data_IF_894138652990
#
_entry.id   IF_894138652990
#
_cell.length_a   1.000
_cell.length_b   1.000
_cell.length_c   1.000
_cell.angle_alpha   90.00
_cell.angle_beta   90.00
_cell.angle_gamma   90.00
#
_symmetry.space_group_name_H-M   'P 1'
#
loop_
_entity.id
_entity.type
_entity.pdbx_description
1 polymer ?
#
# COMPACT_ATOMS: atom_id res chain seq x y z
N UNK A 1 -12.82 -4.57 -10.23
CA UNK A 1 -11.33 -5.98 -10.14
C UNK A 1 -10.47 -5.60 -11.22
N UNK A 2 -9.27 -5.07 -11.40
CA UNK A 2 -8.36 -5.26 -12.51
C UNK A 2 -8.57 -6.94 -12.79
N UNK A 3 -8.22 -7.07 -13.85
CA UNK A 3 -7.90 -8.76 -14.17
C UNK A 3 -6.71 -9.05 -13.66
N UNK A 4 -5.95 -8.00 -12.86
CA UNK A 4 -5.03 -8.33 -12.47
C UNK A 4 -4.10 -10.04 -11.86
N UNK A 5 -2.81 -9.92 -11.68
CA UNK A 5 -2.64 -11.45 -11.40
C UNK A 5 -2.96 -11.70 -9.63
N UNK A 6 -2.38 -10.75 -9.16
CA UNK A 6 -2.68 -10.81 -7.47
C UNK A 6 -3.99 -10.47 -6.64
N UNK A 7 -5.41 -10.02 -7.59
CA UNK A 7 -6.37 -10.10 -7.55
C UNK A 7 -7.41 -11.23 -7.37
N UNK A 8 -6.48 -12.61 -7.85
CA UNK A 8 -7.15 -13.70 -8.51
C UNK A 8 -7.89 -13.94 -6.98
N UNK A 9 -8.83 -14.61 -6.84
CA UNK A 9 -9.69 -15.30 -5.54
C UNK A 9 -8.63 -16.29 -4.69
N UNK A 10 -7.84 -17.19 -5.88
CA UNK A 10 -7.43 -18.30 -5.07
C UNK A 10 -5.75 -17.88 -4.36
N UNK A 11 -5.23 -16.53 -4.85
CA UNK A 11 -4.09 -16.19 -4.17
C UNK A 11 -4.54 -15.04 -3.19
N UNK A 12 -5.36 -14.31 -3.66
CA UNK A 12 -6.26 -13.54 -1.55
C UNK A 12 -6.55 -14.82 -1.00
N UNK A 13 -6.54 -15.47 -1.37
CA UNK A 13 -6.81 -16.68 0.07
C UNK A 13 -5.75 -17.44 0.63
N UNK A 14 -4.88 -17.91 -0.26
CA UNK A 14 -3.29 -18.37 -0.48
C UNK A 14 -2.56 -16.93 0.56
N UNK A 15 -2.37 -15.75 0.21
CA UNK A 15 -1.72 -14.86 0.45
C UNK A 15 -2.23 -14.83 2.42
N UNK A 16 -3.19 -14.96 2.36
CA UNK A 16 -3.54 -14.65 4.10
C UNK A 16 -2.40 -16.07 5.08
N UNK A 17 -2.05 -16.97 4.68
CA UNK A 17 -1.19 -17.09 5.26
C UNK A 17 0.03 -17.00 4.85
N UNK A 18 0.31 -16.12 4.38
CA UNK A 18 1.81 -15.45 3.91
C UNK A 18 1.79 -13.39 4.63
N UNK A 19 3.04 -13.34 5.14
CA UNK A 19 3.40 -11.94 5.46
C UNK A 19 3.73 -10.86 3.87
N UNK A 20 2.73 -10.46 3.25
CA UNK A 20 2.63 -9.76 2.44
C UNK A 20 3.68 -8.37 2.75
N UNK A 21 4.29 -7.90 2.21
CA UNK A 21 4.72 -6.80 1.86
C UNK A 21 4.87 -5.87 1.26
N UNK A 22 3.76 -4.58 0.91
CA UNK A 22 4.57 -3.56 -0.01
C UNK A 22 6.07 -3.22 -0.38
N UNK A 23 6.36 -3.35 -1.22
CA UNK A 23 7.70 -2.41 -1.15
C UNK A 23 7.41 -0.56 -0.91
N UNK A 24 8.25 -0.14 -0.54
CA UNK A 24 8.41 1.48 -0.72
C UNK A 24 9.89 1.47 -1.96
N UNK A 25 9.50 1.20 -3.31
CA UNK A 25 10.01 1.25 -4.00
C UNK A 25 10.54 2.79 -4.80
N UNK A 26 11.64 3.72 -4.92
CA UNK A 26 11.91 4.77 -4.81
C UNK A 26 11.34 5.58 -3.45
N UNK A 27 10.75 5.24 -2.36
CA UNK A 27 10.19 5.78 -1.16
C UNK A 27 10.83 5.94 0.12
N UNK A 28 11.39 4.51 0.09
CA UNK A 28 12.82 4.70 1.21
C UNK A 28 14.29 3.90 0.61
N UNK A 29 15.15 4.74 1.19
CA UNK A 29 16.79 5.09 1.19
C UNK A 29 17.44 3.74 1.76
N UNK A 30 16.48 3.36 2.76
CA UNK A 30 16.92 1.56 3.79
C UNK A 30 16.64 1.02 2.73
N UNK A 31 15.48 0.68 1.96
CA UNK A 31 14.94 -0.65 1.79
C UNK A 31 14.97 -0.83 -0.14
N UNK A 32 15.90 0.09 -0.46
CA UNK A 32 15.98 0.15 -1.97
C UNK A 32 17.50 -0.91 -2.13
N UNK A 33 18.60 -0.77 -1.31
CA UNK A 33 19.82 -1.13 -1.80
C UNK A 33 18.91 -3.13 -1.28
N UNK A 34 18.06 -3.53 -0.96
CA UNK A 34 17.45 -5.02 -0.16
C UNK A 34 16.92 -5.26 -1.64
N UNK A 35 15.97 -4.49 -2.55
CA UNK A 35 15.40 -4.47 -3.09
C UNK A 35 15.98 -4.68 -4.64
N UNK A 36 17.03 -4.05 -4.94
CA UNK A 36 18.24 -4.20 -5.95
C UNK A 36 18.47 -5.55 -5.67
N UNK A 37 18.87 -5.92 -4.77
CA UNK A 37 19.17 -7.46 -4.17
C UNK A 37 18.79 -8.05 -4.74
N UNK A 38 17.18 -7.90 -4.27
CA UNK A 38 16.23 -9.09 -4.84
C UNK A 38 16.13 -9.03 -6.81
N UNK A 39 15.77 -8.12 -7.10
CA UNK A 39 15.92 -7.77 -8.91
C UNK A 39 16.50 -6.49 -8.97
N UNK A 40 17.31 -7.13 -10.23
CA UNK A 40 18.11 -6.03 -10.86
C UNK A 40 17.42 -6.05 -12.91
N UNK A 41 17.01 -4.88 -13.17
CA UNK A 41 16.41 -4.80 -14.77
C UNK A 41 17.66 -4.84 -15.46
N UNK A 42 17.32 -4.04 -16.76
CA UNK A 42 18.30 -4.07 -18.14
C UNK A 42 19.35 -3.12 -17.56
N UNK A 43 19.03 -2.18 -16.92
CA UNK A 43 19.77 -1.03 -16.77
C UNK A 43 20.82 -1.38 -15.70
N UNK A 44 20.58 -2.33 -14.72
CA UNK A 44 21.33 -3.21 -14.11
C UNK A 44 21.06 -2.15 -12.68
N UNK A 45 20.61 -1.65 -12.36
CA UNK A 45 19.74 -0.96 -11.32
C UNK A 45 18.34 -0.94 -11.16
N UNK A 46 17.96 -0.62 -9.50
CA UNK A 46 16.74 -0.65 -9.29
C UNK A 46 15.50 -0.45 -10.15
N UNK A 47 14.37 -1.26 -10.51
CA UNK A 47 13.37 -0.48 -11.17
C UNK A 47 11.69 -0.89 -10.09
N UNK A 48 11.06 0.24 -11.10
CA UNK A 48 9.93 0.26 -10.44
C UNK A 48 8.89 -0.50 -9.18
N UNK A 49 9.59 -1.84 -9.95
CA UNK A 49 8.42 -2.81 -9.03
C UNK A 49 9.23 -4.09 -8.87
N UNK A 50 9.15 -5.05 -8.02
CA UNK A 50 10.43 -5.95 -7.34
C UNK A 50 9.12 -7.13 -6.82
N UNK A 51 9.11 -8.24 -7.77
CA UNK A 51 8.28 -9.43 -7.18
C UNK A 51 9.32 -10.52 -6.55
N UNK A 52 9.03 -10.52 -5.57
CA UNK A 52 9.37 -12.11 -4.75
C UNK A 52 8.50 -12.63 -3.91
N UNK A 53 8.86 -14.00 -3.78
CA UNK A 53 8.57 -14.68 -2.31
C UNK A 53 9.62 -15.40 -1.64
N UNK A 54 10.03 -15.16 -0.49
CA UNK A 54 10.84 -15.69 0.12
C UNK A 54 10.36 -16.21 1.75
N UNK A 55 11.66 -17.22 2.24
CA UNK A 55 11.62 -18.16 3.04
C UNK A 55 11.52 -17.19 4.45
N UNK A 56 10.99 -17.97 5.14
CA UNK A 56 11.00 -16.67 6.58
C UNK A 56 12.40 -16.41 7.28
N UNK A 57 13.57 -16.83 6.73
CA UNK A 57 14.79 -16.09 6.81
C UNK A 57 14.89 -14.52 6.26
N UNK A 58 14.20 -14.29 5.44
CA UNK A 58 13.70 -13.25 4.64
C UNK A 58 14.98 -13.27 3.34
N UNK A 59 15.87 -14.15 3.18
CA UNK A 59 17.05 -14.37 2.47
C UNK A 59 16.85 -15.36 1.33
N UNK A 60 16.06 -16.29 1.96
CA UNK A 60 15.76 -17.52 0.49
C UNK A 60 14.99 -17.05 -0.59
N UNK A 61 15.18 -17.39 -1.86
CA UNK A 61 14.48 -16.74 -2.47
C UNK A 61 13.26 -18.80 -2.80
N UNK A 62 11.84 -18.61 -2.71
CA UNK A 62 11.60 -19.36 -2.98
C UNK A 62 10.56 -19.56 -4.51
N UNK A 63 11.50 -18.34 -5.25
CA UNK A 63 10.67 -18.13 -6.81
C UNK A 63 11.56 -17.85 -7.55
N UNK A 64 11.55 -17.82 -8.90
CA UNK A 64 12.02 -16.62 -9.53
C UNK A 64 11.84 -15.14 -9.54
N UNK A 65 12.31 -14.30 -9.04
CA UNK A 65 12.06 -12.57 -8.88
C UNK A 65 12.24 -12.07 -9.87
N UNK A 66 11.68 -10.75 -10.38
CA UNK A 66 10.97 -10.07 -11.45
C UNK A 66 10.06 -8.80 -10.94
N UNK A 67 9.70 -8.17 -12.17
CA UNK A 67 8.94 -7.06 -12.17
C UNK A 67 7.72 -7.48 -11.77
N UNK A 68 6.97 -8.70 -11.83
CA UNK A 68 5.29 -9.35 -11.31
C UNK A 68 5.84 -10.96 -11.25
N UNK A 69 4.76 -11.30 -10.70
CA UNK A 69 4.43 -12.78 -10.78
C UNK A 69 4.50 -13.32 -11.96
N UNK A 70 4.57 -12.65 -13.23
CA UNK A 70 4.75 -13.53 -14.27
C UNK A 70 5.80 -14.24 -14.89
N UNK A 71 6.92 -13.39 -13.88
CA UNK A 71 8.21 -13.75 -14.23
C UNK A 71 9.09 -15.32 -13.77
N UNK A 72 8.24 -15.50 -12.74
CA UNK A 72 8.30 -16.62 -11.95
C UNK A 72 6.99 -18.01 -12.07
N UNK A 73 5.73 -17.24 -12.29
CA UNK A 73 4.09 -18.37 -12.72
C UNK A 73 3.60 -18.41 -14.22
N UNK A 74 3.19 -19.05 -14.14
CA UNK A 74 2.70 -19.04 -15.98
C UNK A 74 1.13 -18.62 -15.93
N UNK A 75 0.55 -18.83 -14.67
CA UNK A 75 -0.99 -18.13 -14.16
C UNK A 75 -1.04 -18.01 -13.14
N UNK A 76 -2.19 -17.26 -12.44
CA UNK A 76 -2.47 -17.20 -11.13
C UNK A 76 -2.88 -18.54 -10.55
N UNK A 77 -3.69 -19.30 -11.12
CA UNK A 77 -3.57 -20.44 -10.66
C UNK A 77 -2.64 -21.36 -10.27
N UNK A 78 -1.69 -21.35 -11.24
CA UNK A 78 -0.48 -21.81 -11.00
C UNK A 78 0.86 -21.40 -9.64
N UNK A 79 0.48 -20.01 -9.79
CA UNK A 79 1.31 -19.14 -8.25
C UNK A 79 0.34 -19.56 -7.48
N UNK A 80 -0.92 -20.08 -7.06
CA UNK A 80 -1.54 -19.90 -6.17
C UNK A 80 -1.67 -21.67 -5.37
N UNK A 81 -1.42 -22.80 -6.61
CA UNK A 81 -0.95 -24.40 -6.39
C UNK A 81 0.82 -24.06 -5.60
N UNK A 82 1.33 -23.09 -6.12
CA UNK A 82 2.65 -22.79 -5.10
C UNK A 82 3.15 -22.51 -4.38
N UNK A 83 2.24 -21.52 -3.93
CA UNK A 83 1.70 -20.86 -2.78
C UNK A 83 1.42 -22.17 -1.50
N UNK A 84 0.41 -22.76 -1.76
CA UNK A 84 0.05 -23.82 -1.08
C UNK A 84 1.49 -24.64 -0.72
N UNK A 85 2.17 -25.14 -2.25
CA UNK A 85 2.98 -26.02 -1.54
C UNK A 85 4.17 -25.71 -0.86
N UNK A 86 4.51 -24.20 -0.99
CA UNK A 86 5.21 -23.41 -0.22
C UNK A 86 4.82 -23.96 1.82
N UNK A 87 3.51 -23.03 1.83
CA UNK A 87 3.38 -23.91 3.19
C UNK A 87 3.39 -25.41 3.61
N UNK A 88 3.60 -25.92 2.99
CA UNK A 88 3.27 -27.19 3.44
C UNK A 88 5.26 -27.45 4.07
N UNK A 89 6.05 -26.76 3.09
CA UNK A 89 7.44 -26.53 3.83
C UNK A 89 7.84 -26.09 4.44
N UNK A 90 6.55 -24.88 5.14
CA UNK A 90 7.09 -23.71 6.15
C UNK A 90 5.66 -23.59 7.30
N UNK A 91 5.61 -24.90 7.30
CA UNK A 91 4.05 -24.25 8.52
C UNK A 91 4.41 -23.02 9.16
N UNK A 92 2.89 -22.46 9.49
CA UNK A 92 2.47 -21.82 10.54
C UNK A 92 2.49 -22.66 12.01
N UNK A 93 4.18 -22.18 12.69
CA UNK A 93 4.39 -22.63 14.15
C UNK A 93 4.16 -21.98 14.82
N UNK A 94 4.25 -20.55 14.51
CA UNK A 94 3.67 -19.48 16.05
C UNK A 94 2.55 -18.40 14.83
N UNK A 95 1.56 -17.71 16.83
CA UNK A 95 0.97 -16.80 16.74
C UNK A 95 1.84 -15.98 16.37
N UNK A 96 2.25 -15.21 15.54
CA UNK A 96 2.96 -13.40 15.38
C UNK A 96 1.65 -12.38 15.78
N UNK A 97 2.55 -11.53 16.26
CA UNK A 97 1.96 -10.14 16.67
C UNK A 97 1.54 -9.44 15.24
N UNK A 98 0.26 -8.92 14.83
CA UNK A 98 -0.01 -7.93 13.87
C UNK A 98 -0.01 -7.12 14.27
N UNK A 99 0.99 -6.25 13.82
CA UNK A 99 0.89 -4.72 14.38
C UNK A 99 0.31 -4.26 12.71
N UNK A 100 -0.52 -2.69 13.07
CA UNK A 100 -1.07 -2.34 11.85
C UNK A 100 -0.35 -1.80 10.73
N UNK A 101 -0.51 -2.35 9.84
CA UNK A 101 0.43 -2.20 8.78
C UNK A 101 0.29 -0.92 8.35
N UNK A 102 1.77 0.03 8.79
CA UNK A 102 1.21 1.78 8.67
C UNK A 102 2.26 1.41 7.71
N UNK A 103 1.72 3.04 6.82
CA UNK A 103 2.85 3.76 5.56
C UNK A 103 3.36 4.66 6.39
N UNK A 104 4.23 4.87 5.67
CA UNK A 104 5.39 5.70 6.52
C UNK A 104 4.82 7.33 7.10
N UNK A 105 4.29 7.94 6.50
CA UNK A 105 3.74 9.65 6.52
C UNK A 105 2.24 9.38 5.85
N UNK A 106 1.76 11.11 6.20
CA UNK A 106 0.18 10.89 5.44
C UNK A 106 0.53 11.00 3.59
N UNK A 107 1.94 11.92 3.28
CA UNK A 107 2.29 12.06 1.69
C UNK A 107 1.74 10.33 1.26
N UNK A 108 2.70 9.39 1.95
CA UNK A 108 2.51 8.15 1.01
C UNK A 108 1.25 7.66 1.47
N UNK A 109 0.76 8.10 2.45
CA UNK A 109 -0.61 6.84 2.92
C UNK A 109 -1.70 8.15 1.50
N UNK A 110 -2.01 8.81 1.20
CA UNK A 110 -3.08 9.31 0.48
C UNK A 110 -2.23 8.88 -1.02
N UNK A 111 -1.41 8.18 -1.50
CA UNK A 111 -1.13 8.22 -2.73
C UNK A 111 -1.42 6.62 -2.66
N UNK A 112 -0.33 6.10 -1.81
CA UNK A 112 -0.86 4.43 -1.72
C UNK A 112 -2.12 4.19 -1.95
N UNK A 113 -3.16 4.51 -1.10
CA UNK A 113 -4.84 4.71 -0.92
C UNK A 113 -5.07 5.25 -2.28
N UNK A 114 -4.80 5.98 -2.72
CA UNK A 114 -4.95 6.35 -4.06
C UNK A 114 -4.86 5.49 -5.29
N UNK A 115 -3.67 5.02 -5.37
CA UNK A 115 -3.08 3.58 -6.20
C UNK A 115 -4.09 2.50 -5.80
N UNK A 116 -4.38 2.34 -4.83
CA UNK A 116 -5.20 1.09 -4.23
C UNK A 116 -6.77 0.89 -4.07
N UNK A 117 -7.05 2.00 -4.65
CA UNK A 117 -8.23 2.50 -4.33
C UNK A 117 -9.12 1.94 -3.07
N UNK A 118 -8.26 2.52 -2.03
CA UNK A 118 -9.21 2.68 -0.90
C UNK A 118 -8.82 3.70 0.29
N UNK A 119 -10.09 3.85 1.03
CA UNK A 119 -9.90 5.00 2.02
C UNK A 119 -8.73 4.58 3.14
N UNK A 120 -8.33 5.80 3.36
CA UNK A 120 -6.84 6.00 4.49
C UNK A 120 -7.93 6.40 5.69
N UNK A 121 -7.13 5.58 6.40
CA UNK A 121 -7.04 5.67 7.88
C UNK A 121 -5.86 6.36 8.53
N UNK A 122 -5.92 7.80 9.21
CA UNK A 122 -4.76 8.57 9.70
C UNK A 122 -4.58 8.82 11.03
N UNK A 123 -3.95 7.99 11.68
CA UNK A 123 -3.58 8.21 13.05
C UNK A 123 -3.02 9.55 13.35
N UNK A 124 -3.66 10.81 14.35
CA UNK A 124 -3.61 11.73 14.60
C UNK A 124 -3.67 12.43 15.94
N UNK A 125 -1.87 12.22 16.60
CA UNK A 125 -2.16 13.16 17.92
C UNK A 125 -0.61 13.75 17.97
N UNK A 126 -0.75 14.70 18.54
CA UNK A 126 1.11 15.52 18.89
C UNK A 126 1.58 14.29 19.89
N UNK A 127 0.83 14.11 20.87
CA UNK A 127 1.14 12.99 21.86
C UNK A 127 1.60 11.56 21.67
N UNK A 128 2.82 11.31 21.62
CA UNK A 128 3.04 9.46 21.36
C UNK A 128 2.37 8.81 21.91
N UNK A 129 2.06 8.80 23.42
CA UNK A 129 0.86 7.63 24.02
C UNK A 129 0.39 7.23 23.38
N UNK A 130 -1.10 8.56 23.04
CA UNK A 130 -2.14 8.69 23.00
C UNK A 130 -1.98 8.19 21.16
N UNK A 131 -1.24 8.21 20.20
CA UNK A 131 -1.33 7.52 19.01
C UNK A 131 -0.66 6.15 19.27
N UNK A 132 0.09 5.88 20.46
CA UNK A 132 0.35 4.28 19.99
C UNK A 132 -0.80 3.48 20.51
N UNK A 133 -2.14 4.54 21.68
CA UNK A 133 -3.27 3.56 21.83
C UNK A 133 -3.54 3.36 21.07
N UNK A 134 -4.26 4.83 20.20
CA UNK A 134 -4.81 4.48 19.03
C UNK A 134 -4.74 3.56 17.53
N UNK A 135 -3.15 3.48 17.61
CA UNK A 135 -2.39 2.33 16.99
C UNK A 135 -2.81 0.72 17.21
N UNK A 136 -2.89 0.41 18.33
CA UNK A 136 -3.24 -0.67 19.53
C UNK A 136 -4.58 -0.65 19.03
N UNK A 137 -5.80 0.52 19.48
CA UNK A 137 -7.06 -0.12 19.00
C UNK A 137 -7.48 -0.12 17.57
N UNK A 138 -6.30 -0.24 16.41
CA UNK A 138 -7.27 0.14 15.20
C UNK A 138 -6.48 -1.70 14.87
N UNK A 139 -5.33 -1.93 15.40
CA UNK A 139 -4.37 -3.32 14.85
C UNK A 139 -5.41 -4.46 14.49
N UNK A 140 -6.30 -4.91 16.02
CA UNK A 140 -7.37 -6.08 15.71
C UNK A 140 -8.07 -6.13 14.44
N UNK A 141 -8.82 -4.67 14.11
CA UNK A 141 -9.66 -4.61 13.29
C UNK A 141 -9.18 -4.46 11.65
N UNK A 142 -7.90 -3.86 11.42
CA UNK A 142 -7.04 -3.95 10.42
C UNK A 142 -7.27 -5.10 9.95
N UNK A 143 -6.63 -6.50 10.77
CA UNK A 143 -6.72 -7.77 10.51
C UNK A 143 -7.74 -8.58 10.39
N UNK A 144 -9.02 -7.74 10.72
CA UNK A 144 -10.58 -8.97 10.59
C UNK A 144 -10.95 -8.68 9.63
N UNK A 145 -12.03 -9.91 9.33
CA UNK A 145 -12.26 -10.37 7.71
C UNK A 145 -12.91 -9.16 6.95
N UNK A 146 -13.40 -8.34 7.99
CA UNK A 146 -13.99 -6.95 6.92
C UNK A 146 -13.00 -5.89 6.31
N UNK A 147 -12.05 -5.56 7.11
CA UNK A 147 -10.97 -4.89 6.70
C UNK A 147 -9.77 -4.92 5.79
N UNK A 148 -9.51 -6.10 5.85
CA UNK A 148 -7.65 -7.04 6.01
C UNK A 148 -7.95 -6.69 4.62
N UNK A 149 -7.10 -5.78 4.03
CA UNK A 149 -6.50 -5.06 2.65
C UNK A 149 -7.15 -4.23 2.17
N UNK A 150 -8.56 -3.65 2.79
CA UNK A 150 -9.50 -2.97 2.21
C UNK A 150 -9.26 -1.11 3.09
N UNK A 151 -8.46 -1.24 3.54
CA UNK A 151 -7.70 0.34 4.05
C UNK A 151 -6.58 0.31 4.42
N UNK A 152 -5.93 1.61 4.39
CA UNK A 152 -4.44 1.58 4.37
C UNK A 152 -4.37 2.74 5.64
N UNK A 153 -3.58 2.82 6.60
CA UNK A 153 -3.07 3.19 8.04
C UNK A 153 -1.98 4.15 7.67
N UNK A 154 -2.27 5.53 8.26
CA UNK A 154 -0.65 5.82 8.38
C UNK A 154 -0.22 6.98 9.75
N UNK A 155 0.32 7.32 10.33
CA UNK A 155 0.41 8.63 11.16
C UNK A 155 0.69 9.81 10.70
N UNK A 156 -0.05 10.54 11.51
CA UNK A 156 0.64 12.14 11.45
C UNK A 156 1.02 12.57 13.12
N UNK A 157 1.86 13.06 13.10
CA UNK A 157 2.44 13.98 13.90
C UNK A 157 2.45 14.94 14.06
N UNK A 158 2.03 15.96 13.41
CA UNK A 158 2.06 17.58 13.26
C UNK A 158 1.02 17.45 12.40
N UNK A 159 0.04 19.25 12.57
CA UNK A 159 -1.23 19.57 12.14
C UNK A 159 -0.78 19.46 10.39
N UNK A 160 0.50 20.15 10.23
CA UNK A 160 1.10 20.61 8.79
C UNK A 160 1.01 19.25 7.98
N UNK A 161 1.09 18.50 8.41
CA UNK A 161 0.90 16.75 7.73
C UNK A 161 -0.53 16.43 7.49
N UNK A 162 -1.60 17.80 8.04
CA UNK A 162 -3.31 17.04 7.17
C UNK A 162 -3.02 18.47 6.34
N UNK A 163 -2.41 19.18 6.06
CA UNK A 163 -2.64 19.89 5.30
C UNK A 163 -3.14 20.00 3.62
N UNK A 164 -2.87 18.59 3.37
CA UNK A 164 -3.41 17.95 1.92
C UNK A 164 -4.85 17.15 1.82
N UNK A 165 -5.56 17.69 3.51
CA UNK A 165 -6.96 17.10 3.41
C UNK A 165 -7.97 18.79 3.03
N UNK A 166 -6.73 19.87 3.33
CA UNK A 166 -7.90 21.58 3.47
C UNK A 166 -8.50 21.08 4.74
N UNK A 167 -7.82 20.94 5.61
CA UNK A 167 -8.41 21.29 6.94
C UNK A 167 -7.76 22.33 7.79
N UNK A 168 -8.40 23.38 8.18
CA UNK A 168 -8.58 24.74 8.70
C UNK A 168 -8.05 24.50 10.09
N UNK A 169 -8.06 23.28 11.04
CA UNK A 169 -7.61 22.90 12.14
C UNK A 169 -7.75 21.32 12.58
N UNK A 170 -7.40 20.05 12.86
CA UNK A 170 -7.66 19.41 13.03
C UNK A 170 -7.41 18.59 14.72
N UNK A 171 -8.51 18.51 15.11
CA UNK A 171 -7.90 17.56 16.51
C UNK A 171 -7.58 16.46 16.11
N UNK A 172 -6.73 15.67 17.41
CA UNK A 172 -6.14 14.17 17.69
C UNK A 172 -7.68 13.58 17.99
N UNK A 173 -7.00 12.24 16.97
CA UNK A 173 -7.96 11.43 16.66
C UNK A 173 -7.46 10.31 15.74
N UNK A 174 -8.69 9.59 14.53
CA UNK A 174 -8.57 8.67 13.98
C UNK A 174 -9.47 9.83 12.64
N UNK A 175 -8.63 10.38 11.65
CA UNK A 175 -9.28 10.64 10.29
C UNK A 175 -9.29 9.86 9.50
N UNK A 176 -10.27 9.16 8.67
CA UNK A 176 -10.74 8.48 7.71
C UNK A 176 -11.10 9.02 6.25
N UNK A 177 -10.21 9.25 5.57
CA UNK A 177 -10.14 9.92 3.92
C UNK A 177 -10.35 9.40 3.10
N UNK A 178 -11.14 10.23 1.98
CA UNK A 178 -11.35 9.36 0.72
C UNK A 178 -9.66 9.91 -0.15
N UNK A 179 -8.99 9.24 -0.63
CA UNK A 179 -7.99 10.13 -1.27
C UNK A 179 -8.11 10.53 -2.79
N UNK A 180 -7.61 11.85 -2.99
CA UNK A 180 -7.80 12.28 -4.34
C UNK A 180 -7.32 11.48 -5.58
N UNK A 181 -7.61 11.51 -7.00
CA UNK A 181 -7.40 10.96 -7.66
C UNK A 181 -5.95 10.51 -7.66
N UNK A 182 -5.16 11.75 -7.32
CA UNK A 182 -3.73 11.58 -8.14
C UNK A 182 -3.21 11.17 -6.61
N UNK A 183 -3.92 11.48 -5.10
CA UNK A 183 -3.09 11.16 -3.95
C UNK A 183 -2.09 11.89 -3.15
N UNK A 184 -2.40 13.03 -3.95
CA UNK A 184 -1.41 14.52 -3.39
C UNK A 184 -2.49 15.66 -2.63
N UNK A 185 -4.18 15.20 -2.42
CA UNK A 185 -4.75 15.21 -1.54
C UNK A 185 -5.94 14.87 -0.88
N UNK A 186 -6.73 14.99 -0.34
CA UNK A 186 -8.06 13.78 -0.12
C UNK A 186 -8.82 14.66 0.44
N UNK A 187 -10.22 14.01 0.81
CA UNK A 187 -11.19 15.02 1.44
C UNK A 187 -11.76 13.55 2.50
N UNK A 188 -11.54 14.12 3.72
CA UNK A 188 -12.43 14.16 5.06
C UNK A 188 -13.85 13.47 5.20
N UNK A 189 -13.77 12.28 5.36
CA UNK A 189 -15.32 11.71 5.28
C UNK A 189 -15.82 11.38 6.62
N UNK A 190 -14.82 11.11 7.65
CA UNK A 190 -15.24 11.18 8.73
C UNK A 190 -14.06 11.15 9.99
N UNK A 191 -14.46 11.94 11.16
CA UNK A 191 -13.29 11.67 12.26
C UNK A 191 -13.71 11.20 13.39
N UNK A 192 -13.24 10.75 14.46
CA UNK A 192 -13.53 9.91 15.43
C UNK A 192 -12.50 10.46 16.63
N UNK A 193 -12.69 11.27 17.84
CA UNK A 193 -12.24 11.68 19.15
C UNK A 193 -10.93 10.85 19.57
N UNK A 194 -10.20 11.13 20.48
CA UNK A 194 -9.31 10.19 21.09
C UNK A 194 -10.24 9.11 21.96
N UNK A 195 -11.08 9.85 22.37
CA UNK A 195 -11.58 9.03 23.41
C UNK A 195 -12.65 8.17 23.04
N UNK A 196 -12.57 7.92 21.28
CA UNK A 196 -13.91 7.23 20.98
C UNK A 196 -13.53 5.37 21.39
N UNK A 197 -14.63 5.15 21.48
CA UNK A 197 -15.03 3.32 21.88
C UNK A 197 -14.32 2.63 20.50
N UNK A 198 -14.15 1.33 20.60
CA UNK A 198 -13.73 0.48 19.33
C UNK A 198 -14.98 0.23 18.51
N UNK A 199 -16.23 0.21 18.77
CA UNK A 199 -16.94 0.12 17.91
C UNK A 199 -17.45 1.62 17.38
N UNK A 200 -17.37 3.16 18.00
CA UNK A 200 -17.44 4.00 16.94
C UNK A 200 -15.95 4.20 16.15
N UNK A 201 -15.14 3.63 16.20
CA UNK A 201 -14.12 3.72 15.35
C UNK A 201 -14.31 2.71 14.19
N UNK A 202 -14.90 1.65 14.57
CA UNK A 202 -15.31 0.65 13.63
C UNK A 202 -16.30 1.24 12.08
N UNK A 203 -17.42 1.62 12.95
CA UNK A 203 -18.38 2.54 12.42
C UNK A 203 -18.10 3.44 11.42
N UNK A 204 -16.85 4.10 12.27
CA UNK A 204 -16.67 5.07 10.96
C UNK A 204 -15.50 4.67 9.62
N UNK A 205 -14.64 3.60 10.10
CA UNK A 205 -13.82 2.82 8.95
C UNK A 205 -15.28 2.12 7.92
N UNK A 206 -16.17 1.73 8.49
CA UNK A 206 -17.33 1.15 7.57
C UNK A 206 -18.06 2.00 6.88
N UNK A 207 -18.13 3.20 7.33
CA UNK A 207 -19.11 3.68 6.83
C UNK A 207 -18.16 4.73 5.38
N UNK A 208 -16.67 4.79 6.09
CA UNK A 208 -15.78 4.99 4.74
C UNK A 208 -15.77 3.76 3.68
N UNK A 209 -15.76 2.96 3.97
CA UNK A 209 -15.71 1.83 3.00
C UNK A 209 -16.87 1.86 2.04
N UNK A 210 -18.11 1.86 2.66
CA UNK A 210 -19.42 2.24 2.02
C UNK A 210 -19.04 3.21 1.30
N UNK A 211 -18.87 4.28 1.81
CA UNK A 211 -19.26 5.62 1.13
C UNK A 211 -18.35 6.39 -0.44
N UNK A 212 -16.41 5.41 0.24
CA UNK A 212 -15.72 5.91 -1.11
C UNK A 212 -16.13 5.68 -2.33
N UNK A 213 -15.60 6.33 -2.92
CA UNK A 213 -15.35 6.56 -4.63
C UNK A 213 -14.26 6.77 -5.47
N UNK A 214 -14.26 5.98 -5.99
CA UNK A 214 -12.71 5.69 -6.68
C UNK A 214 -13.06 5.57 -8.10
N UNK A 215 -12.13 6.22 -8.72
CA UNK A 215 -11.95 6.53 -10.51
C UNK A 215 -11.03 5.44 -10.77
N UNK A 216 -11.69 4.31 -12.08
CA UNK A 216 -10.93 3.86 -12.85
C UNK A 216 -9.57 4.69 -13.77
N UNK A 217 -8.34 4.23 -13.46
CA UNK A 217 -7.34 5.07 -14.03
C UNK A 217 -6.69 4.22 -14.94
N UNK A 218 -6.44 4.77 -16.16
CA UNK A 218 -5.25 4.04 -17.19
C UNK A 218 -4.41 5.24 -17.09
N UNK A 219 -2.77 4.14 -17.42
CA UNK A 219 -1.89 5.31 -17.42
C UNK A 219 -2.12 6.45 -18.95
N UNK A 220 -2.88 5.93 -19.74
CA UNK A 220 -2.65 6.69 -20.67
C UNK A 220 -3.67 8.29 -20.79
N UNK A 221 -4.60 8.23 -19.95
CA UNK A 221 -5.22 8.91 -19.38
C UNK A 221 -4.75 10.28 -18.19
N UNK A 222 -4.70 8.99 -16.93
CA UNK A 222 -4.42 9.78 -16.17
C UNK A 222 -3.05 10.55 -15.50
N UNK A 223 -1.57 9.86 -16.63
CA UNK A 223 -0.74 10.35 -16.38
C UNK A 223 -0.79 11.86 -16.76
N UNK A 224 -1.02 12.05 -18.28
CA UNK A 224 -1.59 12.92 -19.15
C UNK A 224 -2.22 14.85 -18.33
N UNK A 225 -2.98 14.09 -17.62
CA UNK A 225 -4.20 15.01 -17.03
C UNK A 225 -3.41 15.25 -15.89
N UNK A 226 -2.69 13.97 -15.27
CA UNK A 226 -1.90 14.92 -13.91
C UNK A 226 -1.31 15.60 -13.87
N UNK A 227 -0.40 15.68 -15.03
CA UNK A 227 0.30 16.59 -15.47
C UNK A 227 -0.01 18.42 -15.65
N UNK A 228 -1.11 18.06 -16.71
CA UNK A 228 -1.85 19.47 -17.23
C UNK A 228 -2.75 19.85 -15.89
N UNK A 229 -2.77 19.29 -14.84
CA UNK A 229 -3.60 19.95 -13.16
C UNK A 229 -1.97 20.29 -12.83
N UNK A 230 -0.63 20.15 -13.17
CA UNK A 230 0.68 20.24 -12.63
C UNK A 230 0.34 19.30 -11.17
N UNK A 231 -0.22 18.40 -11.13
CA UNK A 231 0.60 17.32 -10.15
C UNK A 231 1.87 16.81 -10.18
N UNK A 232 2.99 16.94 -9.35
CA UNK A 232 3.95 16.17 -9.54
C UNK A 232 4.59 15.61 -8.41
N UNK A 233 4.85 14.29 -8.30
CA UNK A 233 5.22 13.33 -7.39
C UNK A 233 6.52 13.57 -7.31
N UNK A 234 7.36 13.73 -6.23
CA UNK A 234 8.79 13.85 -6.09
C UNK A 234 9.01 12.25 -5.21
N UNK A 235 9.25 11.63 -5.56
CA UNK A 235 9.89 10.18 -4.76
C UNK A 235 10.97 10.88 -3.65
N UNK A 236 11.28 9.81 -2.75
CA UNK A 236 12.60 10.02 -1.47
C UNK A 236 13.86 9.92 -2.30
N UNK A 237 14.14 9.19 -3.39
CA UNK A 237 15.09 8.82 -4.18
C UNK A 237 14.51 9.09 -5.42
N UNK A 238 16.05 8.76 -6.42
CA UNK A 238 16.07 9.50 -7.69
C UNK A 238 15.35 7.85 -8.38
N UNK A 239 14.53 8.12 -9.43
CA UNK A 239 13.71 7.17 -10.06
C UNK A 239 14.96 6.47 -10.81
N UNK A 240 15.64 5.09 -11.07
CA UNK A 240 16.72 4.59 -11.80
C UNK A 240 16.02 3.87 -12.97
N UNK A 241 14.34 3.50 -12.87
CA UNK A 241 13.92 3.07 -14.34
C UNK A 241 13.26 3.40 -15.38
N UNK A 242 13.96 3.38 -16.44
CA UNK A 242 13.90 3.76 -17.55
C UNK A 242 12.49 4.10 -18.40
N UNK A 243 11.68 3.07 -17.26
CA UNK A 243 9.85 2.96 -17.90
C UNK A 243 9.97 2.35 -19.29
N UNK A 244 8.91 2.11 -19.69
CA UNK A 244 8.66 1.52 -21.11
C UNK A 244 9.11 2.67 -21.80
N UNK A 245 10.35 2.81 -22.52
CA UNK A 245 10.21 3.58 -23.52
C UNK A 245 9.33 3.53 -24.74
N UNK A 246 8.65 4.58 -25.03
CA UNK A 246 7.51 4.46 -25.97
C UNK A 246 8.29 4.21 -26.94
N UNK A 247 7.95 3.38 -28.24
CA UNK A 247 8.95 3.13 -29.53
C UNK A 247 8.15 3.99 -30.44
N UNK A 248 8.44 5.20 -30.26
CA UNK A 248 9.45 6.06 -31.48
C UNK A 248 9.52 5.20 -32.78
N UNK A 249 9.22 4.21 -33.36
CA UNK A 249 10.48 4.13 -34.36
C UNK A 249 9.79 4.82 -35.33
N UNK A 250 11.04 5.93 -35.55
CA UNK A 250 11.21 6.78 -36.46
C UNK A 250 10.53 6.02 -37.61
N UNK A 251 10.03 6.55 -38.26
CA UNK A 251 9.89 5.92 -39.86
C UNK A 251 10.59 7.00 -40.69
N UNK A 252 11.74 6.15 -41.04
CA UNK A 252 12.57 6.43 -42.08
C UNK A 252 11.95 6.04 -43.16
#
# INVERSE_FOLDING_TARGET
MDGSYLSHAGIVAASRSFVCIRPLTYESAAEAPFLESLFRGRSGKLENTVFAMLGPDAKTRLCRTGRSPDFAFRSPDEMAAAMKEILKKYPDSRSIARPLPLLANVRLGLNVSSCDNTPLAIIYSPDKITRNRLVQQLAPMAWGKNHIGQVQYCVATTAEELKPLGLESSKPGILVVQPGAYGDKGLLISAVDVTAQTDRVAEAVDFALLVSEFQQKTMQVHVPQGRRLGVDWKTAIPVTDPGRQGGRRSRN
#
